data_IF_618855386578
#
_entry.id   IF_618855386578
#
_cell.length_a   1.000
_cell.length_b   1.000
_cell.length_c   1.000
_cell.angle_alpha   90.00
_cell.angle_beta   90.00
_cell.angle_gamma   90.00
#
_symmetry.space_group_name_H-M   'P 1'
#
loop_
_entity.id
_entity.type
_entity.pdbx_description
1 polymer ?
#
# COMPACT_ATOMS: atom_id res chain seq x y z
N UNK A 1 -8.19 3.19 -19.68
CA UNK A 1 -7.99 1.89 -19.68
C UNK A 1 -7.62 1.16 -21.50
N UNK A 2 -6.54 1.14 -21.69
CA UNK A 2 -5.86 0.66 -22.82
C UNK A 2 -5.06 -0.76 -22.69
N UNK A 3 -5.23 -1.48 -23.94
CA UNK A 3 -4.42 -2.63 -23.80
C UNK A 3 -2.92 -2.20 -24.37
N UNK A 4 -1.44 -2.49 -24.55
CA UNK A 4 -0.22 -1.71 -24.90
C UNK A 4 0.26 -2.81 -25.05
N UNK A 5 1.39 -3.00 -26.12
CA UNK A 5 2.12 -4.08 -26.67
C UNK A 5 3.61 -3.38 -26.30
N UNK A 6 4.14 -3.88 -25.45
CA UNK A 6 5.58 -3.69 -24.80
C UNK A 6 6.46 -4.84 -25.66
N UNK A 7 7.32 -4.95 -26.76
CA UNK A 7 7.62 -5.94 -27.44
C UNK A 7 6.78 -7.35 -27.31
N UNK A 8 7.29 -8.67 -26.54
CA UNK A 8 6.69 -9.68 -26.55
C UNK A 8 5.05 -9.35 -26.01
N UNK A 9 5.58 -8.37 -24.88
CA UNK A 9 4.37 -8.79 -23.48
C UNK A 9 3.30 -8.07 -24.06
N UNK A 10 2.06 -8.37 -23.72
CA UNK A 10 1.26 -7.49 -23.40
C UNK A 10 0.36 -6.67 -21.95
N UNK A 11 0.10 -5.52 -22.31
CA UNK A 11 0.00 -4.93 -20.86
C UNK A 11 -1.50 -4.24 -20.44
N UNK A 12 -1.95 -4.19 -19.78
CA UNK A 12 -2.94 -3.35 -19.64
C UNK A 12 -2.50 -2.09 -18.83
N UNK A 13 -2.75 -0.93 -19.49
CA UNK A 13 -2.19 0.36 -19.08
C UNK A 13 -3.43 1.24 -18.28
N UNK A 14 -3.37 1.52 -16.98
CA UNK A 14 -4.90 2.09 -16.30
C UNK A 14 -4.21 3.61 -16.48
N UNK A 15 -4.94 4.42 -16.71
CA UNK A 15 -5.21 5.81 -16.92
C UNK A 15 -5.96 6.66 -15.75
N UNK A 16 -5.14 6.93 -14.61
CA UNK A 16 -5.31 7.23 -13.39
C UNK A 16 -5.01 9.24 -13.82
N UNK A 17 -6.73 9.34 -13.08
CA UNK A 17 -6.95 10.81 -12.73
C UNK A 17 -6.32 11.14 -11.48
N UNK A 18 -5.27 12.12 -11.70
CA UNK A 18 -4.51 12.45 -10.85
C UNK A 18 -6.08 12.96 -9.81
N UNK A 19 -6.85 14.06 -10.19
CA UNK A 19 -7.25 14.62 -9.49
C UNK A 19 -8.64 13.81 -8.79
N UNK A 20 -9.12 12.68 -9.29
CA UNK A 20 -9.72 11.35 -8.50
C UNK A 20 -8.95 10.89 -7.14
N UNK A 21 -7.18 10.74 -7.83
CA UNK A 21 -6.64 10.24 -6.69
C UNK A 21 -6.49 10.84 -5.82
N UNK A 22 -6.20 12.44 -5.81
CA UNK A 22 -6.23 13.51 -4.78
C UNK A 22 -7.74 13.60 -3.97
N UNK A 23 -8.52 13.58 -4.34
CA UNK A 23 -9.75 12.96 -3.67
C UNK A 23 -9.74 12.23 -2.81
N UNK A 24 -9.51 10.79 -3.16
CA UNK A 24 -9.20 9.37 -2.91
C UNK A 24 -8.49 9.87 -1.49
N UNK A 25 -7.42 10.82 -1.70
CA UNK A 25 -6.67 10.49 -0.81
C UNK A 25 -6.94 11.79 0.64
N UNK A 26 -7.77 12.46 0.12
CA UNK A 26 -8.50 13.62 1.05
C UNK A 26 -9.37 13.01 1.72
N UNK A 27 -10.21 12.06 1.12
CA UNK A 27 -11.15 11.38 1.80
C UNK A 27 -11.01 10.50 2.53
N UNK A 28 -9.74 9.56 2.50
CA UNK A 28 -8.97 8.77 3.26
C UNK A 28 -8.79 9.51 4.70
N UNK A 29 -8.56 10.75 4.64
CA UNK A 29 -7.50 11.34 5.57
C UNK A 29 -6.46 11.45 5.79
N UNK A 30 -5.89 11.70 4.29
CA UNK A 30 -4.62 11.68 4.29
C UNK A 30 -4.51 13.28 2.99
N UNK A 31 -3.14 13.84 4.23
CA UNK A 31 -2.39 14.61 2.86
C UNK A 31 -1.50 14.05 2.37
N UNK A 32 -0.94 14.08 1.34
CA UNK A 32 -0.29 13.76 0.17
C UNK A 32 0.66 14.69 -0.74
N UNK A 33 1.72 14.09 -1.18
CA UNK A 33 2.83 14.67 -2.44
C UNK A 33 2.73 13.35 -3.49
N UNK A 34 1.71 13.93 -4.57
CA UNK A 34 1.76 12.86 -5.79
C UNK A 34 2.90 13.23 -6.85
N UNK A 35 3.62 12.63 -7.35
CA UNK A 35 4.35 12.09 -8.33
C UNK A 35 4.22 10.89 -9.43
N UNK A 36 3.59 11.60 -10.82
CA UNK A 36 2.93 11.33 -11.52
C UNK A 36 4.26 10.73 -12.99
N UNK A 37 4.43 9.19 -13.34
CA UNK A 37 4.94 9.02 -14.17
C UNK A 37 4.44 8.41 -15.58
N UNK A 38 5.22 7.83 -16.38
CA UNK A 38 4.32 7.29 -17.36
C UNK A 38 4.48 5.70 -16.68
N UNK A 39 5.21 4.66 -15.68
CA UNK A 39 4.73 3.80 -15.49
C UNK A 39 4.17 3.30 -13.92
N UNK A 40 4.33 4.34 -13.38
CA UNK A 40 3.44 4.34 -12.03
C UNK A 40 3.19 5.66 -11.39
N UNK A 41 2.15 5.47 -10.33
CA UNK A 41 1.79 7.29 -9.28
C UNK A 41 2.36 6.62 -8.18
N UNK A 42 3.38 7.68 -7.73
CA UNK A 42 3.90 7.40 -6.47
C UNK A 42 3.01 8.70 -5.57
N UNK A 43 2.89 8.02 -4.66
CA UNK A 43 2.36 8.49 -3.39
C UNK A 43 3.02 9.30 -1.98
N UNK A 44 3.52 10.02 -1.48
CA UNK A 44 4.16 10.20 0.13
C UNK A 44 2.65 10.82 0.57
N UNK A 45 2.44 9.88 1.62
CA UNK A 45 0.97 10.23 2.65
C UNK A 45 1.47 10.21 3.77
N UNK A 46 0.68 11.02 4.24
CA UNK A 46 0.80 11.41 6.02
C UNK A 46 -0.68 11.68 5.94
N UNK A 47 -0.91 10.94 7.45
CA UNK A 47 -2.44 11.04 8.23
C UNK A 47 -2.01 12.32 9.63
N UNK A 48 -2.46 13.21 8.90
CA UNK A 48 -1.98 14.45 9.70
C UNK A 48 -3.05 14.74 11.13
N UNK A 49 -4.45 14.14 11.05
CA UNK A 49 -5.19 14.00 12.50
C UNK A 49 -4.99 12.86 13.53
N UNK A 50 -4.05 11.72 12.98
CA UNK A 50 -3.93 10.51 13.54
C UNK A 50 -2.93 10.94 14.83
N UNK A 51 -2.95 10.28 16.09
CA UNK A 51 -2.36 10.43 17.33
C UNK A 51 -1.78 8.94 17.74
N UNK A 52 -1.76 7.85 16.68
CA UNK A 52 -1.15 6.52 17.20
C UNK A 52 -0.66 6.47 15.43
N UNK A 53 0.55 5.37 15.47
CA UNK A 53 0.80 4.84 13.94
C UNK A 53 -0.37 4.56 13.31
N UNK A 54 -0.17 4.19 12.09
CA UNK A 54 -0.55 3.64 11.25
C UNK A 54 -0.64 1.90 11.26
N UNK A 55 -1.93 1.91 11.08
CA UNK A 55 -2.06 0.25 11.61
C UNK A 55 -1.49 -1.13 10.63
N UNK A 56 0.06 -0.45 9.96
CA UNK A 56 1.03 -1.94 9.15
C UNK A 56 1.47 -2.86 10.27
N UNK A 57 1.48 -3.96 10.56
CA UNK A 57 1.72 -4.72 11.97
C UNK A 57 2.05 -6.00 11.05
N UNK A 58 3.41 -6.39 12.05
CA UNK A 58 3.76 -7.92 12.07
C UNK A 58 2.68 -8.82 11.74
N UNK A 59 2.59 -9.51 10.72
CA UNK A 59 1.69 -11.00 10.71
C UNK A 59 1.98 -11.88 11.27
N UNK A 60 3.40 -11.92 11.60
CA UNK A 60 3.88 -13.09 12.81
C UNK A 60 4.14 -12.99 14.02
N UNK A 61 3.69 -11.78 14.49
CA UNK A 61 3.74 -11.79 15.91
C UNK A 61 2.20 -12.35 16.59
N UNK A 62 2.33 -13.21 17.57
CA UNK A 62 1.51 -13.71 18.34
C UNK A 62 0.61 -12.71 18.60
N UNK A 63 0.45 -11.31 19.34
CA UNK A 63 -0.40 -10.23 19.12
C UNK A 63 -1.05 -10.02 18.47
N UNK A 64 -0.97 -10.26 16.84
CA UNK A 64 -1.59 -9.81 16.02
C UNK A 64 -2.44 -10.83 15.54
N UNK A 65 -2.65 -12.20 16.04
CA UNK A 65 -3.62 -13.31 15.47
C UNK A 65 -4.98 -12.70 15.36
N UNK A 66 -5.50 -12.09 16.04
CA UNK A 66 -6.97 -11.78 16.31
C UNK A 66 -7.23 -10.71 14.94
N UNK A 67 -6.07 -10.31 14.64
CA UNK A 67 -6.16 -8.49 13.57
C UNK A 67 -5.53 -9.00 12.19
N UNK A 68 -4.44 -10.37 12.30
CA UNK A 68 -4.81 -10.81 11.08
C UNK A 68 -5.66 -11.43 10.53
N UNK A 69 -6.55 -12.39 11.04
CA UNK A 69 -7.93 -12.96 11.03
C UNK A 69 -8.72 -11.93 9.87
N UNK A 70 -8.57 -10.80 10.31
CA UNK A 70 -9.79 -9.72 10.11
C UNK A 70 -8.78 -9.00 9.02
N UNK A 71 -7.71 -8.88 8.93
CA UNK A 71 -7.25 -8.08 7.74
C UNK A 71 -7.77 -8.50 6.04
N UNK A 72 -7.92 -7.57 5.76
CA UNK A 72 -8.31 -7.15 3.94
C UNK A 72 -7.09 -7.17 3.14
N UNK A 73 -6.10 -6.89 3.49
CA UNK A 73 -5.10 -6.67 2.86
C UNK A 73 -3.56 -7.01 3.53
N UNK A 74 -2.74 -7.13 2.71
CA UNK A 74 -2.10 -8.44 3.11
C UNK A 74 -0.49 -7.62 2.27
N UNK A 75 0.49 -7.21 2.79
CA UNK A 75 1.68 -6.85 1.99
C UNK A 75 3.09 -7.87 2.25
N UNK A 76 3.85 -8.07 1.36
CA UNK A 76 4.61 -9.06 1.23
C UNK A 76 6.07 -8.07 1.61
N UNK A 77 6.33 -8.30 2.57
CA UNK A 77 7.33 -7.18 3.29
C UNK A 77 8.76 -7.57 3.04
N UNK A 78 9.35 -8.20 1.86
CA UNK A 78 10.18 -8.31 1.08
C UNK A 78 10.51 -7.17 -0.45
N UNK A 79 9.17 -6.70 -0.30
CA UNK A 79 8.94 -5.58 -1.58
C UNK A 79 8.14 -4.75 -1.79
N UNK A 80 7.00 -5.07 -0.82
CA UNK A 80 6.26 -3.91 -0.47
C UNK A 80 4.91 -3.95 -1.00
N UNK A 81 5.02 -4.95 -2.33
CA UNK A 81 3.49 -5.52 -3.23
C UNK A 81 2.58 -5.90 -1.85
N UNK A 82 1.73 -5.45 -2.25
CA UNK A 82 -0.21 -5.48 -1.95
C UNK A 82 -0.62 -6.55 -2.35
N UNK A 83 -0.48 -7.52 -1.54
CA UNK A 83 -0.98 -8.99 -2.53
C UNK A 83 -2.44 -8.90 -3.61
N UNK A 84 -1.92 -9.20 -4.61
CA UNK A 84 -3.37 -8.96 -5.66
C UNK A 84 -4.11 -7.80 -6.15
N UNK A 85 -3.18 -6.84 -5.46
CA UNK A 85 -3.63 -5.20 -6.07
C UNK A 85 -2.30 -4.66 -6.81
N UNK A 86 -2.31 -3.78 -7.52
CA UNK A 86 -1.76 -2.91 -8.22
C UNK A 86 -0.42 -1.71 -7.12
N UNK A 87 -0.72 -1.77 -5.78
CA UNK A 87 -0.71 -1.36 -4.94
C UNK A 87 0.64 -2.03 -4.58
N UNK A 88 1.84 -0.70 -3.93
CA UNK A 88 2.78 -0.99 -3.05
C UNK A 88 2.78 0.14 -2.10
N UNK A 89 3.77 -0.11 -0.85
CA UNK A 89 3.49 0.30 0.57
C UNK A 89 5.11 -0.12 0.72
N UNK A 90 6.02 0.87 0.77
CA UNK A 90 6.77 1.86 1.93
C UNK A 90 7.03 2.36 2.82
N UNK A 91 7.55 2.38 4.01
CA UNK A 91 8.31 2.91 5.50
C UNK A 91 8.28 4.55 4.64
N UNK A 92 7.70 5.69 5.21
CA UNK A 92 8.02 6.83 5.16
C UNK A 92 9.11 6.64 6.19
N UNK A 93 10.42 7.32 5.78
CA UNK A 93 11.11 8.03 7.01
C UNK A 93 10.90 9.77 7.16
N UNK A 94 11.71 9.54 8.44
CA UNK A 94 11.94 10.74 8.46
C UNK A 94 13.62 11.55 8.44
N UNK A 95 13.87 12.55 8.78
CA UNK A 95 15.17 13.06 8.42
C UNK A 95 16.35 12.23 9.11
N UNK A 96 15.83 11.84 10.13
CA UNK A 96 16.43 10.89 11.03
C UNK A 96 17.04 9.08 10.46
N UNK A 97 16.31 8.50 9.21
CA UNK A 97 15.85 7.77 8.89
C UNK A 97 15.27 6.70 9.80
N UNK A 98 14.37 7.36 10.73
CA UNK A 98 13.89 6.41 11.35
C UNK A 98 12.32 6.48 10.41
N UNK A 99 11.69 5.35 10.83
CA UNK A 99 10.36 5.45 9.98
C UNK A 99 9.27 5.87 11.02
N UNK A 100 8.10 7.10 9.83
CA UNK A 100 7.34 8.27 10.17
C UNK A 100 6.29 7.00 10.53
N UNK A 101 5.64 7.13 12.31
CA UNK A 101 4.52 5.57 12.24
C UNK A 101 2.76 6.69 11.88
N UNK A 102 2.76 7.65 11.20
CA UNK A 102 1.76 8.21 10.43
C UNK A 102 1.99 8.06 9.09
N UNK A 103 3.02 8.21 8.19
CA UNK A 103 3.61 8.12 6.72
C UNK A 103 3.53 6.70 6.19
N UNK A 104 3.51 6.81 5.29
CA UNK A 104 3.93 5.64 4.05
C UNK A 104 3.90 6.38 2.87
N UNK A 105 4.72 5.58 2.45
CA UNK A 105 4.51 5.81 0.11
C UNK A 105 3.71 4.80 -0.02
N UNK A 106 3.30 5.15 -0.95
CA UNK A 106 2.75 4.36 -1.71
C UNK A 106 2.81 4.21 -2.99
N UNK A 107 2.83 3.15 -3.62
CA UNK A 107 3.14 3.29 -5.30
C UNK A 107 1.97 2.78 -6.25
N UNK A 108 0.80 3.16 -7.19
CA UNK A 108 -0.05 2.65 -7.81
C UNK A 108 0.87 2.06 -9.49
N UNK A 109 0.56 0.98 -9.91
CA UNK A 109 1.53 0.51 -10.76
C UNK A 109 0.05 1.15 -12.15
N UNK A 110 0.42 1.84 -12.77
CA UNK A 110 -0.21 1.91 -14.37
C UNK A 110 -0.11 0.77 -15.52
N UNK A 111 1.12 0.11 -15.14
CA UNK A 111 1.21 -0.92 -16.24
C UNK A 111 1.25 -2.20 -15.53
N UNK A 112 0.30 -3.15 -16.11
CA UNK A 112 -0.03 -4.60 -15.34
C UNK A 112 -0.12 -5.49 -16.30
N UNK A 113 0.31 -6.60 -15.87
CA UNK A 113 0.24 -7.91 -17.11
C UNK A 113 -1.11 -8.37 -17.54
N UNK A 114 -1.27 -8.32 -19.19
CA UNK A 114 -2.48 -8.92 -19.62
C UNK A 114 -3.47 -9.58 -18.67
N UNK A 115 -2.56 -10.68 -18.10
CA UNK A 115 -3.48 -11.89 -17.20
C UNK A 115 -3.99 -11.04 -16.21
N UNK A 116 -3.57 -9.93 -15.59
CA UNK A 116 -3.92 -9.94 -14.17
C UNK A 116 -5.13 -9.50 -13.99
N UNK A 117 -5.87 -10.10 -13.01
CA UNK A 117 -6.94 -10.06 -12.49
C UNK A 117 -6.62 -9.71 -10.62
N UNK A 118 -8.02 -9.17 -10.36
CA UNK A 118 -8.53 -8.85 -8.61
C UNK A 118 -9.08 -10.03 -8.89
N UNK A 119 -8.92 -9.96 -7.11
CA UNK A 119 -9.56 -11.12 -6.27
C UNK A 119 -10.94 -11.56 -6.53
N UNK A 120 -11.33 -12.74 -6.93
CA UNK A 120 -12.53 -13.19 -7.70
C UNK A 120 -12.62 -13.31 -9.24
N UNK A 121 -11.15 -13.11 -10.03
CA UNK A 121 -11.28 -13.15 -11.36
C UNK A 121 -11.90 -11.64 -11.68
N UNK A 122 -11.91 -10.44 -11.25
CA UNK A 122 -12.43 -9.53 -11.64
C UNK A 122 -11.70 -8.79 -12.95
N UNK A 123 -12.12 -8.15 -13.75
CA UNK A 123 -11.13 -7.26 -14.52
C UNK A 123 -11.05 -6.29 -13.85
N UNK A 124 -9.61 -5.63 -14.00
CA UNK A 124 -8.94 -4.02 -13.25
C UNK A 124 -9.59 -3.27 -14.48
N UNK A 125 -9.90 -2.26 -13.49
CA UNK A 125 -10.43 -0.75 -13.83
C UNK A 125 -9.85 0.26 -13.64
N UNK A 126 -9.96 1.33 -13.85
CA UNK A 126 -9.62 2.66 -12.95
C UNK A 126 -10.57 2.71 -11.80
N UNK A 127 -11.73 2.77 -11.75
CA UNK A 127 -12.79 2.66 -10.87
C UNK A 127 -12.47 1.96 -9.65
N UNK A 128 -11.83 0.56 -10.18
CA UNK A 128 -12.49 -0.18 -9.25
C UNK A 128 -10.58 -0.24 -8.38
N UNK A 129 -9.67 0.35 -8.96
CA UNK A 129 -8.26 0.93 -8.48
C UNK A 129 -8.90 1.97 -7.82
N UNK A 130 -9.38 3.23 -7.43
CA UNK A 130 -9.74 4.33 -7.14
C UNK A 130 -10.63 3.53 -5.67
N UNK A 131 -11.47 2.89 -5.65
CA UNK A 131 -12.25 1.84 -4.67
C UNK A 131 -11.06 1.11 -3.76
N UNK A 132 -10.17 0.10 -4.59
CA UNK A 132 -9.23 -0.44 -3.60
C UNK A 132 -8.38 0.75 -3.20
N UNK A 133 -7.79 1.75 -3.63
CA UNK A 133 -6.65 2.13 -2.91
C UNK A 133 -7.63 3.17 -1.70
N UNK A 134 -8.91 3.64 -2.05
CA UNK A 134 -9.89 4.43 -0.48
C UNK A 134 -9.83 3.03 0.47
N UNK A 135 -10.13 2.08 -0.11
CA UNK A 135 -10.19 0.79 0.85
C UNK A 135 -8.88 0.72 1.91
N UNK A 136 -7.89 0.55 0.89
CA UNK A 136 -6.35 0.44 1.68
C UNK A 136 -5.92 1.67 2.59
N UNK A 137 -6.23 2.44 2.22
CA UNK A 137 -6.09 4.05 2.71
C UNK A 137 -6.94 3.50 4.32
N UNK A 138 -8.05 3.63 4.07
CA UNK A 138 -9.19 3.26 5.44
C UNK A 138 -8.54 1.78 6.44
N UNK A 139 -7.65 0.81 5.78
CA UNK A 139 -7.36 0.21 6.47
C UNK A 139 -6.25 -0.04 7.44
N UNK A 140 -5.49 0.87 6.68
CA UNK A 140 -4.06 1.49 7.34
C UNK A 140 -4.61 2.72 8.50
N UNK A 141 -6.01 2.89 8.99
CA UNK A 141 -6.34 3.98 9.49
C UNK A 141 -7.28 3.25 10.85
N UNK A 142 -7.92 2.56 10.19
CA UNK A 142 -8.69 1.52 10.63
C UNK A 142 -8.96 0.73 11.69
N UNK A 143 -8.80 -0.56 10.44
CA UNK A 143 -8.62 -2.14 10.81
C UNK A 143 -6.99 -3.01 10.66
N UNK A 144 -6.48 -2.29 9.81
CA UNK A 144 -4.93 -2.82 10.11
C UNK A 144 -4.70 -3.79 8.35
N UNK A 145 -3.50 -3.41 8.60
CA UNK A 145 -2.65 -3.93 7.11
C UNK A 145 -1.46 -5.12 8.02
N UNK A 146 -1.52 -6.23 7.15
CA UNK A 146 -0.56 -7.17 7.48
C UNK A 146 0.46 -7.40 6.94
N UNK A 147 1.91 -6.96 7.34
CA UNK A 147 3.05 -7.58 6.97
C UNK A 147 3.52 -9.08 6.95
N UNK A 148 3.30 -9.60 5.71
CA UNK A 148 4.16 -11.01 5.69
C UNK A 148 5.73 -11.16 5.23
N UNK A 149 6.52 -11.25 6.47
CA UNK A 149 7.54 -11.73 5.81
C UNK A 149 8.25 -10.85 5.72
N UNK A 150 10.00 -11.06 5.33
CA UNK A 150 10.79 -10.03 5.07
C UNK A 150 11.15 -8.38 5.92
N UNK A 151 12.06 -7.75 5.68
CA UNK A 151 12.52 -6.84 6.39
C UNK A 151 12.68 -5.35 5.78
N UNK A 152 12.21 -5.24 4.14
CA UNK A 152 12.08 -4.05 3.73
C UNK A 152 10.91 -2.92 4.19
N UNK A 153 10.08 -3.96 4.21
CA UNK A 153 8.78 -3.09 4.52
C UNK A 153 8.69 -2.99 6.77
N UNK A 154 8.74 -2.55 7.04
CA UNK A 154 8.59 -2.68 8.80
C UNK A 154 7.45 -1.94 9.21
N UNK A 155 6.56 -2.82 10.13
CA UNK A 155 5.98 -2.60 11.29
C UNK A 155 5.89 -0.97 11.78
N UNK A 156 4.09 -0.50 11.85
CA UNK A 156 4.01 0.80 12.17
C UNK A 156 3.84 1.00 13.51
N UNK A 157 2.52 -0.37 13.90
CA UNK A 157 2.05 -0.62 14.41
C UNK A 157 2.34 -2.44 15.22
N UNK A 158 2.26 -2.31 16.53
CA UNK A 158 3.17 -3.26 17.56
C UNK A 158 3.95 -3.35 17.54
N UNK A 159 4.56 -4.25 17.99
CA UNK A 159 5.96 -4.41 18.88
C UNK A 159 6.93 -4.57 17.74
N UNK A 160 7.30 -2.74 17.68
CA UNK A 160 8.09 -2.54 16.64
C UNK A 160 9.50 -2.81 17.00
N UNK A 161 10.12 -3.27 18.38
CA UNK A 161 11.14 -3.50 18.72
C UNK A 161 12.23 -4.36 18.08
N UNK A 162 12.85 -4.27 17.88
CA UNK A 162 13.95 -5.50 16.73
C UNK A 162 14.13 -6.18 18.56
N UNK A 163 14.38 -7.80 18.00
CA UNK A 163 14.89 -8.45 18.48
C UNK A 163 16.63 -8.70 17.92
N UNK A 164 16.85 -7.60 19.14
CA UNK A 164 18.87 -7.18 19.25
C UNK A 164 18.97 -8.83 19.66
N UNK A 165 20.04 -9.15 19.52
CA UNK A 165 21.18 -10.43 19.94
C UNK A 165 20.53 -10.08 21.73
N UNK A 166 20.14 -11.27 22.09
CA UNK A 166 19.97 -11.27 23.95
C UNK A 166 21.62 -11.87 23.94
N UNK A 167 22.39 -11.40 24.72
CA UNK A 167 23.36 -11.66 25.50
C UNK A 167 23.57 -12.39 26.43
#
# INVERSE_FOLDING_TARGET
MQVLQAGQHKLILLELDLDLVNSVVKQAGFDGKLEDSARSLQLDLTALDRQGPLLLFDAADPANLGWFSRCQFYVDGRNGNVMQTPLAVANARDRGGKNAPNSVRVRIAKELPAGFRMPGRQPVTEQVVYALFFNFLNALTKTGVAVCGGTVVQPLAGRTEGIGPRN
#
